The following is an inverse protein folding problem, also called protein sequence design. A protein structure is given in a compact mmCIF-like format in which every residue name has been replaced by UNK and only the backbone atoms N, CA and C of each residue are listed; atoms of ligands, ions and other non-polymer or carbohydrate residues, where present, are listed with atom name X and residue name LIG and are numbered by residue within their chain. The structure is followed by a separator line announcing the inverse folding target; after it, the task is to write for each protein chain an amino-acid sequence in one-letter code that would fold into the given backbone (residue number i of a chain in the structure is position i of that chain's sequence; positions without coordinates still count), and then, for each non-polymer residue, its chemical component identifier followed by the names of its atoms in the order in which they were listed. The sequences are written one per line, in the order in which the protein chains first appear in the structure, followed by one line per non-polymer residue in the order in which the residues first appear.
data_IF_067054641317
#
_entry.id   IF_067054641317
#
_cell.length_a   1.000
_cell.length_b   1.000
_cell.length_c   1.000
_cell.angle_alpha   90.00
_cell.angle_beta   90.00
_cell.angle_gamma   90.00
#
_symmetry.space_group_name_H-M   'P 1'
#
loop_
_entity.id
_entity.type
_entity.pdbx_description
1 polymer ?
#
# COMPACT_ATOMS: atom_id res chain seq x y z
N UNK A 1 59.99 1.34 -63.78
CA UNK A 1 59.53 2.37 -63.75
C UNK A 1 57.86 1.85 -63.26
N UNK A 2 57.01 2.24 -62.59
CA UNK A 2 55.38 2.40 -62.40
C UNK A 2 54.75 3.12 -62.93
N UNK A 3 53.39 2.26 -63.52
CA UNK A 3 51.92 2.93 -63.26
C UNK A 3 51.23 2.65 -62.36
N UNK A 4 50.86 3.52 -61.58
CA UNK A 4 49.06 2.88 -60.88
C UNK A 4 47.99 3.01 -61.87
N UNK A 5 47.31 1.77 -61.53
CA UNK A 5 45.94 1.98 -61.87
C UNK A 5 45.10 1.62 -60.64
N UNK A 6 43.97 2.76 -60.47
CA UNK A 6 43.11 3.25 -59.19
C UNK A 6 42.14 2.01 -59.34
N UNK A 7 41.80 1.34 -57.90
CA UNK A 7 40.79 0.87 -57.37
C UNK A 7 39.21 1.16 -58.09
N UNK A 8 38.71 -0.45 -57.75
CA UNK A 8 37.10 -0.64 -57.61
C UNK A 8 36.02 -0.04 -56.65
N UNK A 9 35.08 -0.44 -57.33
CA UNK A 9 34.09 -0.59 -56.34
C UNK A 9 32.65 -1.44 -57.52
N UNK A 10 32.71 -2.77 -57.34
CA UNK A 10 31.33 -3.00 -58.03
C UNK A 10 30.62 -3.57 -56.74
N UNK A 11 28.73 -3.38 -57.45
CA UNK A 11 28.35 -3.82 -56.56
C UNK A 11 27.55 -5.17 -56.88
N UNK A 12 27.10 -5.57 -55.24
CA UNK A 12 26.68 -7.15 -55.06
C UNK A 12 26.41 -7.47 -53.79
N UNK A 13 24.90 -8.17 -53.45
CA UNK A 13 24.37 -8.94 -53.78
C UNK A 13 23.33 -9.18 -52.91
N UNK A 14 21.93 -9.44 -53.28
CA UNK A 14 20.89 -10.22 -53.21
C UNK A 14 21.10 -10.98 -51.17
N UNK A 15 20.07 -10.95 -50.62
CA UNK A 15 19.85 -12.48 -50.16
C UNK A 15 18.48 -11.83 -49.72
N UNK A 16 16.92 -12.97 -50.44
CA UNK A 16 15.87 -13.28 -49.04
C UNK A 16 15.89 -14.91 -49.20
N UNK A 17 14.39 -14.94 -48.11
CA UNK A 17 14.28 -16.37 -47.76
C UNK A 17 14.84 -16.08 -46.27
N UNK A 18 14.28 -16.82 -45.12
CA UNK A 18 13.10 -17.68 -44.79
C UNK A 18 11.71 -16.93 -44.32
N UNK A 19 10.44 -17.58 -44.13
CA UNK A 19 9.36 -17.07 -43.87
C UNK A 19 8.88 -18.34 -43.02
N UNK A 20 9.13 -18.35 -41.87
CA UNK A 20 8.14 -19.77 -41.13
C UNK A 20 6.84 -19.72 -40.76
N UNK A 21 6.32 -21.13 -40.94
CA UNK A 21 5.16 -21.52 -41.24
C UNK A 21 4.88 -21.67 -39.47
N UNK A 22 3.92 -21.04 -39.01
CA UNK A 22 3.37 -21.19 -38.16
C UNK A 22 2.35 -22.59 -37.94
N UNK A 23 2.72 -23.81 -37.36
CA UNK A 23 1.26 -25.18 -37.32
C UNK A 23 0.46 -24.42 -36.61
N UNK A 24 -0.44 -24.61 -36.98
CA UNK A 24 -1.72 -24.58 -35.39
C UNK A 24 -2.36 -25.52 -36.00
N UNK A 25 -2.32 -25.73 -34.33
CA UNK A 25 -2.96 -26.82 -33.43
C UNK A 25 -3.82 -26.80 -32.68
N UNK A 26 -5.26 -26.97 -34.09
CA UNK A 26 -6.84 -26.89 -33.35
C UNK A 26 -7.07 -27.87 -32.49
N UNK A 27 -7.34 -27.48 -31.71
CA UNK A 27 -8.40 -28.41 -30.60
C UNK A 27 -9.60 -27.95 -30.32
N UNK A 28 -10.96 -28.57 -31.11
CA UNK A 28 -12.06 -28.51 -30.56
C UNK A 28 -12.09 -29.22 -29.28
N UNK A 29 -12.88 -28.46 -28.14
CA UNK A 29 -13.14 -29.16 -27.17
C UNK A 29 -13.99 -28.15 -25.77
N UNK A 30 -15.55 -28.51 -26.01
CA UNK A 30 -16.13 -28.22 -24.87
C UNK A 30 -16.65 -26.72 -24.26
N UNK A 31 -17.68 -25.73 -24.38
CA UNK A 31 -16.92 -24.60 -23.82
C UNK A 31 -18.00 -25.13 -22.59
N UNK A 32 -17.59 -25.67 -21.52
CA UNK A 32 -17.92 -25.26 -20.23
C UNK A 32 -17.40 -24.33 -19.88
N UNK A 33 -17.82 -23.26 -19.11
CA UNK A 33 -17.23 -22.67 -18.35
C UNK A 33 -16.85 -22.42 -16.68
N UNK A 34 -15.86 -23.14 -16.74
CA UNK A 34 -15.82 -23.63 -15.33
C UNK A 34 -14.49 -22.29 -15.09
N UNK A 35 -14.61 -21.12 -14.35
CA UNK A 35 -13.51 -20.72 -14.18
C UNK A 35 -12.17 -21.22 -13.82
N UNK A 36 -10.59 -21.16 -14.31
CA UNK A 36 -9.44 -22.30 -13.87
C UNK A 36 -9.59 -21.98 -12.44
N UNK A 37 -9.69 -22.85 -11.74
CA UNK A 37 -9.55 -22.65 -10.31
C UNK A 37 -7.75 -22.55 -10.45
N UNK A 38 -7.43 -21.25 -9.53
CA UNK A 38 -6.32 -21.11 -9.85
C UNK A 38 -4.91 -22.36 -9.47
N UNK A 39 -3.87 -22.22 -10.08
CA UNK A 39 -2.60 -22.99 -9.88
C UNK A 39 -2.44 -22.86 -8.10
N UNK A 40 -2.25 -23.93 -7.71
CA UNK A 40 -1.85 -24.62 -6.26
C UNK A 40 -0.38 -23.78 -6.16
N UNK A 41 -0.34 -23.20 -4.82
CA UNK A 41 1.26 -22.71 -4.49
C UNK A 41 1.81 -23.55 -4.29
N UNK A 42 3.14 -23.69 -4.39
CA UNK A 42 4.24 -24.28 -3.83
C UNK A 42 4.63 -23.96 -2.30
N UNK A 43 5.59 -24.58 -1.48
CA UNK A 43 5.59 -24.74 -0.43
C UNK A 43 6.47 -23.38 -0.23
N UNK A 44 7.66 -22.65 -1.25
CA UNK A 44 8.17 -21.73 -1.06
C UNK A 44 6.89 -20.77 -1.55
N UNK A 45 6.13 -20.72 -2.14
CA UNK A 45 5.68 -19.87 -2.95
C UNK A 45 4.47 -19.21 -1.63
N UNK A 46 3.77 -20.30 -0.65
CA UNK A 46 3.12 -19.56 0.14
C UNK A 46 3.99 -19.54 1.60
N UNK A 47 5.00 -19.57 2.12
CA UNK A 47 5.95 -18.76 2.64
C UNK A 47 6.07 -17.00 2.48
N UNK A 48 6.78 -17.44 1.15
CA UNK A 48 6.93 -15.67 0.50
C UNK A 48 5.77 -14.76 0.59
N UNK A 49 3.92 -15.88 0.32
CA UNK A 49 2.85 -15.19 0.47
C UNK A 49 3.38 -14.45 1.89
N UNK A 50 3.22 -15.57 2.82
CA UNK A 50 2.91 -15.23 4.18
C UNK A 50 3.87 -13.93 4.73
N UNK A 51 5.05 -14.00 4.43
CA UNK A 51 6.44 -13.18 4.81
C UNK A 51 5.59 -11.69 4.14
N UNK A 52 5.39 -11.88 2.92
CA UNK A 52 4.66 -10.39 2.36
C UNK A 52 3.31 -9.95 3.13
N UNK A 53 2.45 -10.89 3.25
CA UNK A 53 1.17 -10.23 3.59
C UNK A 53 0.68 -9.93 5.41
N UNK A 54 2.06 -10.68 5.86
CA UNK A 54 1.88 -10.67 7.40
C UNK A 54 3.45 -9.89 8.38
N UNK A 55 3.15 -9.71 9.05
CA UNK A 55 4.04 -9.32 9.94
C UNK A 55 5.44 -9.92 10.72
N UNK A 56 4.78 -11.65 10.42
CA UNK A 56 5.37 -12.57 10.96
C UNK A 56 4.16 -13.80 10.80
N UNK A 57 4.79 -14.61 10.24
CA UNK A 57 4.05 -15.82 10.28
C UNK A 57 3.85 -16.73 11.33
N UNK A 58 2.55 -16.99 12.18
CA UNK A 58 2.77 -17.65 13.69
C UNK A 58 2.99 -18.88 13.15
N UNK A 59 2.93 -19.83 14.20
CA UNK A 59 3.99 -21.26 13.94
C UNK A 59 2.41 -22.18 12.91
N UNK A 60 0.94 -22.16 12.84
CA UNK A 60 0.19 -22.44 12.57
C UNK A 60 -0.10 -21.88 11.30
N UNK A 61 0.14 -20.62 10.55
CA UNK A 61 -0.39 -20.30 9.41
C UNK A 61 -0.14 -20.76 7.92
N UNK A 62 0.70 -21.78 8.38
CA UNK A 62 1.38 -22.80 6.50
C UNK A 62 0.27 -23.78 6.54
N UNK A 63 0.25 -24.39 7.67
CA UNK A 63 -0.67 -25.34 7.36
C UNK A 63 -2.28 -25.15 7.30
N UNK A 64 -2.29 -23.71 7.92
CA UNK A 64 -3.54 -22.82 7.30
C UNK A 64 -3.70 -22.55 5.97
N UNK A 65 -2.72 -22.00 5.47
CA UNK A 65 -2.64 -21.61 4.04
C UNK A 65 -2.94 -22.74 3.19
N UNK A 66 -2.10 -23.53 3.63
CA UNK A 66 -2.11 -25.29 2.79
C UNK A 66 -3.31 -25.73 2.72
N UNK A 67 -3.99 -25.48 3.61
CA UNK A 67 -5.49 -26.61 3.75
C UNK A 67 -6.43 -26.01 3.18
N UNK A 68 -6.24 -24.19 3.11
CA UNK A 68 -7.56 -23.38 2.48
C UNK A 68 -7.29 -23.43 1.02
N UNK A 69 -6.07 -23.28 0.51
CA UNK A 69 -5.45 -22.29 -0.27
C UNK A 69 -5.37 -21.22 -0.93
N UNK A 70 -4.55 -20.20 -1.23
CA UNK A 70 -4.46 -19.06 -0.99
C UNK A 70 -5.42 -18.26 -1.23
N UNK A 71 -6.49 -18.33 -2.42
CA UNK A 71 -7.36 -17.68 -2.90
C UNK A 71 -8.57 -17.72 -1.27
N UNK A 72 -8.73 -18.95 -0.88
CA UNK A 72 -9.94 -19.06 0.12
C UNK A 72 -9.03 -18.09 1.66
N UNK A 73 -7.90 -18.05 1.60
CA UNK A 73 -6.77 -17.28 2.37
C UNK A 73 -6.68 -15.81 2.35
N UNK A 74 -6.87 -15.55 1.17
CA UNK A 74 -7.52 -14.36 1.03
C UNK A 74 -9.02 -13.46 1.47
N UNK A 75 -9.92 -14.56 0.58
CA UNK A 75 -10.93 -14.31 0.91
C UNK A 75 -11.68 -13.88 2.55
N UNK A 76 -10.89 -15.03 3.12
CA UNK A 76 -10.65 -15.14 4.75
C UNK A 76 -10.27 -13.40 5.35
N UNK A 77 -9.38 -13.31 4.79
CA UNK A 77 -8.51 -12.07 4.99
C UNK A 77 -9.15 -10.43 4.51
N UNK A 78 -9.94 -10.73 3.50
CA UNK A 78 -10.71 -9.26 3.35
C UNK A 78 -12.26 -9.37 3.91
N UNK A 79 -12.59 -10.06 4.16
CA UNK A 79 -13.76 -10.56 5.06
C UNK A 79 -13.88 -10.20 6.60
N UNK A 80 -12.74 -10.47 6.80
CA UNK A 80 -12.48 -10.02 8.75
C UNK A 80 -12.84 -8.46 8.79
N UNK A 81 -13.38 -8.37 10.23
CA UNK A 81 -13.63 -6.91 10.57
C UNK A 81 -12.10 -6.24 10.77
N UNK A 82 -12.15 -5.41 10.31
CA UNK A 82 -11.21 -4.66 10.89
C UNK A 82 -10.54 -4.30 12.76
N UNK A 83 -9.10 -5.22 12.95
CA UNK A 83 -9.01 -4.08 14.21
C UNK A 83 -8.31 -3.09 13.86
N UNK A 84 -9.22 -2.14 15.17
CA UNK A 84 -8.91 -0.43 14.59
C UNK A 84 -8.17 -0.17 16.59
N UNK A 85 -7.22 0.55 15.91
CA UNK A 85 -6.43 1.10 17.47
C UNK A 85 -6.96 1.32 18.17
N UNK A 86 -7.89 2.73 17.29
CA UNK A 86 -8.62 3.69 18.77
C UNK A 86 -8.97 2.94 19.53
N UNK A 87 -10.25 1.99 18.96
CA UNK A 87 -11.04 0.90 19.78
C UNK A 87 -9.89 0.36 21.07
N UNK A 88 -8.94 -0.85 20.16
CA UNK A 88 -7.43 -1.13 21.66
C UNK A 88 -7.68 -0.01 22.33
N UNK A 89 -6.81 0.72 22.15
CA UNK A 89 -6.12 2.12 22.59
C UNK A 89 -7.17 2.52 24.21
N UNK A 90 -8.34 2.29 23.87
CA UNK A 90 -9.39 2.68 25.03
C UNK A 90 -9.56 0.97 25.65
N UNK A 91 -9.33 0.19 25.68
CA UNK A 91 -8.96 -0.34 26.52
C UNK A 91 -7.59 -0.61 27.37
N UNK A 92 -6.81 0.02 26.97
CA UNK A 92 -5.65 0.45 27.91
C UNK A 92 -5.91 0.97 28.71
N UNK A 93 -5.37 0.71 30.16
CA UNK A 93 -5.31 1.66 31.84
C UNK A 93 -4.59 2.87 31.34
N UNK A 94 -5.09 4.00 31.62
CA UNK A 94 -4.73 5.59 31.96
C UNK A 94 -3.77 5.33 33.17
N UNK A 95 -2.41 5.92 33.52
CA UNK A 95 -1.17 5.83 34.60
C UNK A 95 -2.31 6.80 35.47
N UNK A 96 -2.37 6.08 37.09
CA UNK A 96 -3.16 7.30 37.82
C UNK A 96 -2.37 8.35 37.71
N UNK A 97 -3.53 9.72 37.44
CA UNK A 97 -2.64 10.79 37.52
C UNK A 97 -2.83 11.17 35.70
N UNK A 98 -3.16 10.65 35.09
CA UNK A 98 -2.78 10.81 33.52
C UNK A 98 -4.35 11.00 32.89
N UNK A 99 -4.43 12.23 32.46
CA UNK A 99 -5.73 12.29 31.87
C UNK A 99 -5.99 12.16 30.28
N UNK A 100 -5.06 11.92 29.64
CA UNK A 100 -5.15 11.41 28.59
C UNK A 100 -3.85 10.38 28.14
N UNK A 101 -4.20 9.60 26.67
CA UNK A 101 -3.20 9.20 26.13
C UNK A 101 -1.66 9.48 25.63
N UNK A 102 -0.77 8.69 25.35
CA UNK A 102 0.88 9.20 25.03
C UNK A 102 1.34 8.61 23.88
N UNK A 103 2.42 9.45 23.22
CA UNK A 103 2.62 8.84 22.49
C UNK A 103 3.42 7.08 22.20
N UNK A 104 4.31 6.90 23.72
CA UNK A 104 4.22 5.60 24.22
C UNK A 104 3.18 4.31 23.99
N UNK A 105 1.78 5.31 24.52
CA UNK A 105 0.40 4.38 24.80
C UNK A 105 0.03 3.55 23.07
N UNK A 106 0.30 4.69 22.55
CA UNK A 106 -0.08 4.36 20.80
C UNK A 106 0.62 3.30 19.76
N UNK A 107 2.16 3.67 20.31
CA UNK A 107 2.79 2.95 19.93
C UNK A 107 3.09 0.96 20.65
N UNK A 108 2.46 1.46 21.45
CA UNK A 108 2.36 -0.01 22.46
C UNK A 108 1.02 -1.02 21.70
N UNK A 109 -0.16 0.14 21.07
CA UNK A 109 -0.96 -0.13 20.91
C UNK A 109 -0.54 -1.27 19.50
N UNK A 110 0.18 -0.16 18.55
CA UNK A 110 0.44 -0.44 17.53
C UNK A 110 1.55 -1.94 17.35
N UNK A 111 2.15 -1.91 18.15
CA UNK A 111 2.90 -3.15 18.42
C UNK A 111 1.89 -4.44 18.56
N UNK A 112 1.06 -4.43 19.91
CA UNK A 112 0.29 -5.63 19.60
C UNK A 112 -0.80 -5.62 18.66
N UNK A 113 -1.73 -4.88 18.37
CA UNK A 113 -2.33 -5.54 16.91
C UNK A 113 -1.48 -5.87 15.66
N UNK A 114 0.18 -5.35 15.98
CA UNK A 114 0.79 -5.56 14.05
C UNK A 114 0.99 -7.37 14.47
N UNK A 115 1.23 -7.28 15.99
CA UNK A 115 1.54 -8.82 16.43
C UNK A 115 0.34 -9.85 16.41
N UNK A 116 -0.61 -9.42 16.97
CA UNK A 116 -1.91 -10.62 17.24
C UNK A 116 -3.09 -10.30 16.37
N UNK A 117 -3.14 -8.83 16.22
CA UNK A 117 -4.63 -9.18 15.17
C UNK A 117 -4.92 -9.93 14.21
N UNK A 118 -6.13 -10.65 14.06
CA UNK A 118 -6.16 -11.46 13.09
C UNK A 118 -6.35 -11.36 11.64
N UNK A 119 -6.52 -9.83 11.19
CA UNK A 119 -6.31 -9.36 10.04
C UNK A 119 -5.38 -8.60 9.68
N UNK A 120 -4.08 -9.62 9.24
CA UNK A 120 -2.79 -9.04 9.43
C UNK A 120 -2.73 -8.49 7.80
N UNK A 121 -3.39 -9.02 6.79
CA UNK A 121 -3.23 -8.59 5.57
C UNK A 121 -3.54 -7.34 5.84
N UNK A 122 -4.88 -6.65 6.19
CA UNK A 122 -5.15 -5.67 5.98
C UNK A 122 -4.03 -4.37 7.09
N UNK A 123 -3.54 -4.60 8.52
CA UNK A 123 -2.85 -4.17 9.14
C UNK A 123 -1.28 -4.42 8.61
N UNK A 124 -0.93 -5.10 7.47
CA UNK A 124 0.30 -5.09 6.42
C UNK A 124 -0.13 -3.68 5.77
N UNK A 125 -1.17 -3.96 4.89
CA UNK A 125 -1.17 -2.51 3.69
C UNK A 125 -1.88 -1.53 4.28
N UNK A 126 -2.46 -1.41 5.74
CA UNK A 126 -2.40 0.18 6.73
C UNK A 126 -0.72 0.38 6.41
N UNK A 127 -0.44 -0.36 6.89
CA UNK A 127 1.39 -0.04 7.66
C UNK A 127 1.99 0.28 5.80
N UNK A 128 1.54 -0.07 4.91
CA UNK A 128 2.54 0.42 3.48
C UNK A 128 1.50 1.49 3.44
N UNK A 129 0.30 2.06 3.70
CA UNK A 129 -0.17 3.18 2.98
C UNK A 129 0.22 4.23 4.07
N UNK A 130 1.04 3.96 5.65
CA UNK A 130 1.05 5.08 6.38
C UNK A 130 2.80 5.24 6.00
N UNK A 131 3.14 4.62 5.16
CA UNK A 131 4.50 4.82 4.56
C UNK A 131 4.40 6.04 3.44
N UNK A 132 3.36 5.86 2.80
CA UNK A 132 3.15 6.69 1.48
C UNK A 132 2.03 8.01 1.86
N UNK A 133 1.21 7.87 2.45
CA UNK A 133 0.37 8.80 3.34
C UNK A 133 0.82 9.32 4.83
N UNK A 134 2.06 10.29 4.36
CA UNK A 134 3.23 10.37 5.44
C UNK A 134 2.24 11.42 6.93
N UNK A 135 2.00 10.99 7.79
CA UNK A 135 1.90 12.22 8.99
C UNK A 135 2.98 12.15 9.82
N UNK A 136 3.63 13.69 10.65
CA UNK A 136 4.94 13.31 11.85
C UNK A 136 4.04 13.84 12.96
N UNK A 137 4.44 12.81 14.39
CA UNK A 137 4.09 13.84 14.98
C UNK A 137 5.75 14.78 15.51
N UNK A 138 6.73 14.45 14.63
CA UNK A 138 7.99 15.86 14.83
C UNK A 138 6.86 16.95 13.67
N UNK A 139 6.17 17.99 14.55
CA UNK A 139 6.10 19.56 14.07
C UNK A 139 5.20 19.65 15.15
N UNK A 140 4.85 20.92 14.64
CA UNK A 140 3.85 21.98 15.72
C UNK A 140 2.58 21.79 16.37
N UNK A 141 1.87 20.56 15.82
CA UNK A 141 0.53 20.62 16.05
C UNK A 141 0.48 18.69 17.07
N UNK A 142 0.92 18.01 16.15
CA UNK A 142 0.55 16.54 16.00
C UNK A 142 0.82 15.45 17.15
N UNK A 143 2.16 16.44 18.07
CA UNK A 143 2.97 15.66 19.27
C UNK A 143 1.98 15.38 20.54
N UNK A 144 1.00 15.82 20.75
CA UNK A 144 0.07 15.77 21.58
C UNK A 144 -1.39 15.15 21.62
N UNK A 145 -1.55 15.25 20.14
CA UNK A 145 -3.07 14.86 19.31
C UNK A 145 -2.78 12.86 18.92
N UNK A 146 -2.33 12.68 20.39
CA UNK A 146 -2.57 11.09 19.85
C UNK A 146 -3.45 10.22 19.45
N UNK A 147 -5.07 10.90 19.77
CA UNK A 147 -6.10 10.07 19.72
C UNK A 147 -6.30 10.45 17.95
N UNK A 148 -5.99 12.02 17.56
CA UNK A 148 -6.23 12.33 15.95
C UNK A 148 -5.31 11.29 14.64
N UNK A 149 -3.85 11.25 15.88
CA UNK A 149 -3.14 10.18 14.68
C UNK A 149 -3.51 8.79 14.83
N UNK A 150 -4.25 8.28 15.77
CA UNK A 150 -4.60 7.11 16.04
C UNK A 150 -5.68 6.50 14.84
N UNK A 151 -6.40 8.09 14.90
CA UNK A 151 -7.84 7.68 14.17
C UNK A 151 -7.33 8.26 12.78
N UNK A 152 -6.30 8.85 12.41
CA UNK A 152 -5.81 8.53 11.04
C UNK A 152 -5.20 7.09 10.55
N UNK A 153 -4.79 6.42 11.28
CA UNK A 153 -4.13 5.22 11.37
C UNK A 153 -5.42 4.32 10.97
N UNK A 154 -6.62 4.80 11.73
CA UNK A 154 -7.88 3.64 11.63
C UNK A 154 -8.58 4.24 10.53
N UNK A 155 -8.63 5.25 9.91
CA UNK A 155 -8.94 5.72 8.29
C UNK A 155 -8.13 4.67 7.54
N UNK A 156 -6.63 4.69 7.31
CA UNK A 156 -5.85 3.81 6.73
C UNK A 156 -6.02 2.54 6.82
N UNK A 157 -6.35 1.85 7.74
CA UNK A 157 -6.89 0.29 7.92
C UNK A 157 -8.36 0.34 7.52
N UNK A 158 -9.43 1.07 7.54
CA UNK A 158 -10.67 0.78 7.05
C UNK A 158 -10.87 1.11 5.35
N UNK A 159 -10.13 2.02 4.79
CA UNK A 159 -9.58 2.15 3.49
C UNK A 159 -8.70 1.27 3.41
N UNK A 160 -7.90 0.61 3.48
CA UNK A 160 -6.94 -0.89 3.06
C UNK A 160 -7.31 -1.52 1.44
N UNK A 161 -8.47 -1.60 1.88
CA UNK A 161 -8.99 -3.05 0.60
C UNK A 161 -10.42 -2.18 -0.10
N UNK A 162 -10.10 -0.56 0.40
CA UNK A 162 -11.35 0.47 -0.52
C UNK A 162 -10.44 0.69 -1.92
N UNK A 163 -11.37 1.58 -2.97
CA UNK A 163 -11.24 2.49 -3.80
C UNK A 163 -9.81 3.22 -3.52
N UNK A 164 -8.78 3.66 -4.74
CA UNK A 164 -8.23 4.53 -4.41
C UNK A 164 -8.73 5.82 -4.50
N UNK A 165 -9.94 6.34 -4.71
CA UNK A 165 -10.38 8.08 -4.65
C UNK A 165 -11.17 8.05 -3.66
N UNK A 166 -11.52 7.05 -2.91
CA UNK A 166 -11.51 7.27 -1.56
C UNK A 166 -11.12 7.12 -0.49
N UNK A 167 -10.36 6.42 -0.83
CA UNK A 167 -8.77 6.55 0.31
C UNK A 167 -8.11 8.06 0.14
N UNK A 168 -7.95 8.57 -0.73
CA UNK A 168 -7.09 9.53 -1.33
C UNK A 168 -8.24 10.62 -1.00
N UNK A 169 -9.42 10.84 -0.59
CA UNK A 169 -10.72 11.63 -0.20
C UNK A 169 -10.11 11.73 0.72
N UNK A 170 -10.25 10.61 1.92
CA UNK A 170 -10.37 10.65 2.93
C UNK A 170 -9.30 10.83 3.74
N UNK A 171 -8.26 10.71 3.19
CA UNK A 171 -6.51 11.21 3.54
C UNK A 171 -6.64 12.69 3.52
N UNK A 172 -6.83 13.26 2.14
CA UNK A 172 -7.00 14.81 2.29
C UNK A 172 -8.04 15.79 2.65
N UNK A 173 -9.41 14.84 3.67
CA UNK A 173 -10.14 15.49 4.38
C UNK A 173 -9.73 15.20 6.04
N UNK A 174 -9.01 14.43 6.49
CA UNK A 174 -8.63 14.32 7.68
C UNK A 174 -7.89 15.45 8.37
N UNK A 175 -8.55 15.51 9.58
CA UNK A 175 -7.68 16.58 9.99
C UNK A 175 -6.17 16.51 10.39
N UNK A 176 -5.76 15.57 10.42
CA UNK A 176 -4.17 15.04 10.98
C UNK A 176 -3.57 15.13 10.13
N UNK A 177 -4.06 15.11 8.70
CA UNK A 177 -3.67 15.41 7.72
C UNK A 177 -3.09 16.71 7.44
N UNK A 178 -4.79 17.47 7.62
CA UNK A 178 -4.42 18.93 7.23
C UNK A 178 -3.32 19.86 8.18
N UNK A 179 -3.64 19.11 9.61
CA UNK A 179 -3.12 20.00 10.57
C UNK A 179 -1.41 19.56 10.29
N UNK A 180 -0.77 18.59 9.92
CA UNK A 180 0.16 18.01 9.38
C UNK A 180 1.05 18.84 7.86
N UNK A 181 0.29 19.23 7.11
CA UNK A 181 0.59 20.14 5.99
C UNK A 181 -0.08 21.38 6.45
N UNK A 182 -0.27 21.64 7.35
CA UNK A 182 -0.22 23.21 7.83
C UNK A 182 -1.62 23.73 7.32
N UNK A 183 -2.18 23.03 6.80
CA UNK A 183 -3.59 23.49 5.88
C UNK A 183 -4.73 24.08 6.48
N UNK A 184 -4.57 23.39 7.74
CA UNK A 184 -5.89 24.19 8.93
C UNK A 184 -5.38 25.82 8.99
N UNK A 185 -7.14 26.16 8.22
CA UNK A 185 -6.80 27.48 8.31
C UNK A 185 -5.89 29.01 7.72
N UNK A 186 -5.82 27.87 6.45
CA UNK A 186 -5.02 29.20 5.67
C UNK A 186 -6.05 30.39 5.01
N UNK A 187 -5.02 31.14 5.62
CA UNK A 187 -5.73 32.65 5.29
C UNK A 187 -5.43 33.28 4.26
N UNK A 188 -6.71 33.92 3.32
CA UNK A 188 -5.88 34.87 1.99
C UNK A 188 -5.18 35.45 2.34
N UNK A 189 -4.04 35.89 1.97
CA UNK A 189 -3.05 37.17 1.99
C UNK A 189 -3.90 38.67 2.32
N UNK A 190 -3.81 39.09 3.08
CA UNK A 190 -3.81 40.45 3.78
C UNK A 190 -3.21 41.45 3.94
N UNK A 191 -3.14 42.59 2.59
CA UNK A 191 -1.80 43.64 2.19
C UNK A 191 -1.80 44.85 3.86
N UNK A 192 -2.86 44.84 4.46
CA UNK A 192 -3.47 45.65 5.19
C UNK A 192 -2.49 45.21 6.63
N UNK A 193 -2.14 44.40 7.41
CA UNK A 193 -2.05 43.29 8.03
C UNK A 193 0.05 42.71 7.97
N UNK A 194 0.45 43.40 7.01
CA UNK A 194 1.28 42.69 6.23
C UNK A 194 1.94 41.14 6.25
N UNK A 195 0.35 40.62 6.19
CA UNK A 195 0.61 38.67 6.83
C UNK A 195 0.67 38.28 5.04
N UNK A 196 2.27 37.88 4.67
CA UNK A 196 1.90 37.12 3.69
C UNK A 196 1.70 35.42 3.49
N UNK A 197 1.33 35.08 2.06
CA UNK A 197 0.71 34.00 1.91
C UNK A 197 1.50 32.54 2.16
N UNK A 198 0.71 31.98 2.84
CA UNK A 198 1.15 30.31 2.88
C UNK A 198 1.63 30.27 1.34
N UNK A 199 2.23 29.48 0.86
CA UNK A 199 2.72 29.07 -0.71
C UNK A 199 1.95 28.79 -1.48
N UNK A 200 0.51 28.18 -1.09
CA UNK A 200 -0.50 28.05 -1.95
C UNK A 200 -1.64 28.54 -2.33
N UNK A 201 -1.60 30.35 -1.97
CA UNK A 201 -2.19 31.16 -2.46
C UNK A 201 -2.27 31.82 -3.85
N UNK A 202 -1.39 31.00 -4.38
CA UNK A 202 -0.79 31.56 -6.08
C UNK A 202 -1.33 31.27 -7.25
N UNK A 203 -3.21 32.04 -7.12
CA UNK A 203 -3.98 31.36 -8.00
C UNK A 203 -4.01 32.83 -8.85
N UNK A 204 -3.11 32.66 -9.91
CA UNK A 204 -3.12 33.31 -11.24
C UNK A 204 -4.24 34.27 -12.08
#
# INVERSE_FOLDING_TARGET
MFPLIKRHAFKSSLCLLTVSLLSACGGEGESGGLSPEPNPLTQDQRYDLLYRSTFGPKPNSYQELADLGYSRWLDRQFSMTPSLHLSRLTQYPLEDGRDSYNQSDRVSVWWDLSLNAPDQLRQRVAFALSEIFVISRYGASLNGRVLEMTDYYDMLITHAFANYRELIESVTLHAAMGDYLSMMANQKADPDSNRYPDETTHVK
#
